data_IF_860600488090
#
_entry.id   IF_860600488090
#
_cell.length_a   1.000
_cell.length_b   1.000
_cell.length_c   1.000
_cell.angle_alpha   90.00
_cell.angle_beta   90.00
_cell.angle_gamma   90.00
#
_symmetry.space_group_name_H-M   'P 1'
#
loop_
_entity.id
_entity.type
_entity.pdbx_description
1 polymer ?
#
# COMPACT_ATOMS: atom_id res chain seq x y z
N UNK A 1 21.21 7.92 5.96
CA UNK A 1 20.41 7.35 5.15
C UNK A 1 19.46 7.43 4.45
N UNK A 2 18.67 7.22 3.66
CA UNK A 2 18.00 6.83 2.49
C UNK A 2 16.89 7.85 2.05
N UNK A 3 16.81 9.18 2.08
CA UNK A 3 15.82 9.62 2.47
C UNK A 3 14.68 8.96 1.90
N UNK A 4 13.42 9.14 2.10
CA UNK A 4 12.24 8.38 1.88
C UNK A 4 11.87 9.12 1.13
N UNK A 5 11.54 8.83 -0.48
CA UNK A 5 11.24 9.64 -1.30
C UNK A 5 9.37 9.39 -1.73
N UNK A 6 8.75 10.90 -0.11
CA UNK A 6 7.33 10.22 -0.03
C UNK A 6 6.31 10.43 -0.98
N UNK A 7 7.01 11.35 -2.43
CA UNK A 7 5.99 12.10 -3.65
C UNK A 7 6.17 10.70 -4.64
N UNK A 8 7.17 10.12 -4.34
CA UNK A 8 7.38 8.80 -5.31
C UNK A 8 6.03 7.72 -4.80
N UNK A 9 6.38 7.44 -3.04
CA UNK A 9 5.22 6.30 -2.65
C UNK A 9 3.83 7.11 -2.48
N UNK A 10 3.23 8.28 -3.32
CA UNK A 10 2.10 9.10 -2.73
C UNK A 10 1.65 8.36 -4.23
N UNK A 11 3.05 8.76 -5.90
CA UNK A 11 2.33 8.71 -6.79
C UNK A 11 2.40 7.15 -7.03
N UNK A 12 3.17 6.41 -6.56
CA UNK A 12 3.24 4.48 -6.54
C UNK A 12 1.88 4.35 -6.04
N UNK A 13 1.95 4.26 -4.67
CA UNK A 13 0.50 4.30 -3.78
C UNK A 13 -1.13 4.33 -5.00
N UNK A 14 -0.94 5.47 -5.32
CA UNK A 14 -1.94 5.92 -6.29
C UNK A 14 -2.27 4.91 -7.54
N UNK A 15 -1.24 4.54 -7.68
CA UNK A 15 -1.09 3.86 -9.17
C UNK A 15 -1.81 2.72 -9.06
N UNK A 16 -1.18 2.01 -7.98
CA UNK A 16 -1.47 0.93 -7.62
C UNK A 16 -3.16 0.48 -7.12
N UNK A 17 -3.69 1.47 -6.62
CA UNK A 17 -5.02 1.65 -6.05
C UNK A 17 -5.95 1.86 -7.34
N UNK A 18 -5.51 2.47 -8.21
CA UNK A 18 -6.05 2.36 -9.93
C UNK A 18 -6.40 1.77 -10.42
N UNK A 19 -4.98 0.69 -10.49
CA UNK A 19 -5.08 -0.64 -10.69
C UNK A 19 -5.51 -1.85 -10.54
N UNK A 20 -5.82 -1.86 -9.49
CA UNK A 20 -6.75 -2.81 -8.70
C UNK A 20 -8.10 -2.34 -8.81
N UNK A 21 -8.58 -1.07 -8.75
CA UNK A 21 -9.71 -0.97 -8.68
C UNK A 21 -10.47 -0.85 -10.35
N UNK A 22 -9.43 -0.40 -11.42
CA UNK A 22 -9.64 -0.67 -12.87
C UNK A 22 -9.41 -2.08 -13.08
N UNK A 23 -8.86 -3.37 -12.37
CA UNK A 23 -8.89 -5.02 -12.82
C UNK A 23 -10.46 -5.24 -12.65
N UNK A 24 -11.14 -4.62 -12.18
CA UNK A 24 -12.26 -4.98 -11.22
C UNK A 24 -13.29 -5.48 -12.85
N UNK A 25 -13.21 -5.54 -13.91
CA UNK A 25 -13.57 -5.75 -15.16
C UNK A 25 -13.51 -7.85 -14.86
N UNK A 26 -14.01 -8.23 -14.06
CA UNK A 26 -14.33 -9.84 -13.88
C UNK A 26 -13.50 -10.46 -12.90
N UNK A 27 -12.97 -10.03 -12.17
CA UNK A 27 -12.14 -10.45 -10.81
C UNK A 27 -10.70 -11.50 -11.20
N UNK A 28 -10.21 -10.65 -12.68
CA UNK A 28 -8.86 -11.19 -13.37
C UNK A 28 -8.12 -10.47 -12.64
N UNK A 29 -7.50 -10.50 -11.75
CA UNK A 29 -6.77 -9.96 -10.88
C UNK A 29 -5.08 -10.63 -10.98
N UNK A 30 -5.48 -12.06 -11.10
CA UNK A 30 -4.10 -13.08 -11.41
C UNK A 30 -3.09 -12.85 -13.01
N UNK A 31 -4.21 -12.29 -14.05
CA UNK A 31 -3.40 -12.06 -15.35
C UNK A 31 -3.44 -10.66 -15.84
N UNK A 32 -3.57 -9.41 -14.42
CA UNK A 32 -2.88 -8.39 -14.32
C UNK A 32 -1.39 -7.64 -13.94
N UNK A 33 -1.24 -6.91 -13.85
CA UNK A 33 0.45 -7.03 -13.77
C UNK A 33 0.42 -5.97 -12.06
N UNK A 34 -0.32 -6.23 -11.55
CA UNK A 34 -0.70 -6.27 -10.03
C UNK A 34 1.02 -6.27 -9.23
N UNK A 35 1.52 -6.88 -9.30
CA UNK A 35 2.67 -7.46 -8.84
C UNK A 35 3.97 -6.65 -8.46
N UNK A 36 3.64 -5.05 -9.18
CA UNK A 36 4.37 -4.01 -8.73
C UNK A 36 4.62 -3.33 -7.41
N UNK A 37 3.26 -3.53 -6.67
CA UNK A 37 3.32 -3.23 -5.19
C UNK A 37 4.14 -4.21 -4.16
N UNK A 38 4.57 -5.33 -4.88
CA UNK A 38 5.59 -6.32 -3.81
C UNK A 38 6.69 -5.51 -3.76
N UNK A 39 7.13 -4.76 -4.56
CA UNK A 39 8.51 -3.91 -5.07
C UNK A 39 8.45 -2.61 -3.62
N UNK A 40 7.05 -2.42 -3.18
CA UNK A 40 7.64 -1.12 -2.34
C UNK A 40 8.66 -1.34 -1.55
N UNK A 41 9.33 -0.40 -1.47
CA UNK A 41 10.24 -0.14 -0.20
C UNK A 41 10.15 0.64 0.91
N UNK A 42 8.69 1.19 1.20
CA UNK A 42 8.50 2.04 2.47
C UNK A 42 8.93 1.31 3.84
N UNK A 43 8.02 0.15 3.84
CA UNK A 43 8.25 -0.74 4.99
C UNK A 43 9.68 -0.75 6.18
N UNK A 44 10.51 -0.92 4.28
CA UNK A 44 11.87 -1.50 4.88
C UNK A 44 12.58 -0.18 5.05
N UNK A 45 12.15 1.24 4.72
CA UNK A 45 12.49 2.44 4.99
C UNK A 45 12.34 2.75 6.38
N UNK A 46 10.80 2.34 6.99
CA UNK A 46 10.27 3.07 8.20
C UNK A 46 10.36 2.15 9.17
N UNK A 47 10.58 0.70 8.83
CA UNK A 47 10.92 -0.30 9.81
C UNK A 47 12.20 0.29 11.09
N UNK A 48 13.60 0.68 10.78
CA UNK A 48 14.28 1.19 11.12
C UNK A 48 13.72 2.48 12.04
N UNK A 49 13.30 3.50 11.83
CA UNK A 49 12.90 4.85 11.91
C UNK A 49 11.67 4.22 13.22
N UNK A 50 10.79 3.37 12.63
CA UNK A 50 10.41 3.15 13.72
C UNK A 50 10.67 2.39 15.17
N UNK A 51 11.49 1.36 14.92
CA UNK A 51 12.08 0.38 15.67
C UNK A 51 12.98 1.32 16.65
N UNK A 52 13.84 2.74 16.34
CA UNK A 52 14.49 3.30 17.03
C UNK A 52 13.83 4.48 18.20
N UNK A 53 12.26 4.30 17.74
CA UNK A 53 11.42 5.08 18.98
C UNK A 53 10.90 6.45 18.67
N UNK A 54 9.89 6.82 19.23
CA UNK A 54 9.44 8.09 19.32
C UNK A 54 9.00 8.78 18.16
N UNK A 55 8.46 8.33 17.20
CA UNK A 55 7.36 8.64 16.46
C UNK A 55 5.96 8.10 15.66
N UNK A 56 5.14 8.22 16.56
CA UNK A 56 3.96 7.90 16.45
C UNK A 56 3.25 8.06 14.94
N UNK A 57 3.73 8.83 14.51
CA UNK A 57 3.49 9.05 13.06
C UNK A 57 3.81 8.33 12.09
N UNK A 58 5.24 7.89 12.26
CA UNK A 58 5.82 6.97 10.99
C UNK A 58 5.15 5.85 11.66
N UNK A 59 5.06 5.32 13.10
CA UNK A 59 4.34 4.16 13.36
C UNK A 59 2.76 3.70 12.73
N UNK A 60 2.54 5.16 12.69
CA UNK A 60 1.42 5.12 11.53
C UNK A 60 0.67 4.87 10.52
N UNK A 61 1.76 5.22 9.65
CA UNK A 61 1.88 5.31 8.34
C UNK A 61 2.78 4.05 8.24
N UNK A 62 3.61 3.67 8.82
CA UNK A 62 4.20 1.70 8.30
C UNK A 62 3.01 0.94 8.76
N UNK A 63 2.22 1.08 9.31
CA UNK A 63 1.17 -0.07 9.93
C UNK A 63 0.31 0.05 8.46
N UNK A 64 -0.55 1.55 8.06
CA UNK A 64 -1.43 1.49 6.96
C UNK A 64 -0.56 1.06 5.79
N UNK A 65 0.82 1.15 5.79
CA UNK A 65 1.59 0.49 4.60
C UNK A 65 1.43 -1.19 4.83
N UNK A 66 1.67 -1.54 5.53
CA UNK A 66 1.63 -3.00 5.73
C UNK A 66 -0.12 -3.52 5.98
N UNK A 67 -1.44 -3.06 6.30
CA UNK A 67 -2.20 -3.21 6.01
C UNK A 67 -2.83 -3.17 4.47
N UNK A 68 -2.24 -1.90 3.96
CA UNK A 68 -2.44 -1.60 2.66
C UNK A 68 -2.08 -3.27 1.61
N UNK A 69 -0.82 -3.22 1.61
CA UNK A 69 -0.13 -4.47 1.41
C UNK A 69 -0.27 -6.01 1.56
N UNK A 70 -1.10 -5.94 2.69
CA UNK A 70 -1.94 -7.37 3.06
C UNK A 70 -3.47 -7.76 2.27
N UNK A 71 -4.02 -6.23 2.28
CA UNK A 71 -5.43 -6.21 1.28
C UNK A 71 -5.22 -6.72 0.00
N UNK A 72 -3.79 -6.11 -0.84
CA UNK A 72 -3.17 -6.34 -1.97
C UNK A 72 -3.12 -7.96 -2.63
N UNK A 73 -2.26 -8.50 -1.27
CA UNK A 73 -1.61 -9.63 -1.33
C UNK A 73 -3.16 -10.66 -1.41
N UNK A 74 -3.78 -10.48 -0.50
CA UNK A 74 -4.94 -11.28 -0.01
C UNK A 74 -5.72 -11.21 -1.25
N UNK A 75 -5.89 -9.97 -2.06
CA UNK A 75 -6.81 -10.22 -3.59
C UNK A 75 -6.18 -10.77 -4.49
N UNK A 76 -4.96 -10.26 -4.96
CA UNK A 76 -3.89 -11.62 -5.72
C UNK A 76 -4.19 -13.02 -5.38
N UNK A 77 -4.19 -13.47 -4.40
CA UNK A 77 -3.90 -14.61 -3.62
C UNK A 77 -5.86 -15.45 -4.10
N UNK A 78 -6.47 -14.95 -3.70
CA UNK A 78 -8.20 -14.99 -3.66
C UNK A 78 -8.55 -15.19 -5.62
N UNK A 79 -7.91 -14.25 -6.50
CA UNK A 79 -7.68 -14.43 -7.62
C UNK A 79 -7.43 -15.57 -8.27
N UNK A 80 -5.90 -15.54 -7.85
CA UNK A 80 -4.99 -16.70 -8.34
C UNK A 80 -5.85 -17.94 -8.08
N UNK A 81 -6.96 -17.89 -6.74
CA UNK A 81 -7.50 -19.52 -6.23
C UNK A 81 -8.90 -19.42 -6.85
N UNK A 82 -8.84 -19.05 -7.75
CA UNK A 82 -10.29 -18.52 -8.48
C UNK A 82 -11.39 -18.10 -7.81
N UNK A 83 -11.37 -17.49 -6.97
CA UNK A 83 -11.94 -16.72 -5.89
C UNK A 83 -12.37 -15.52 -6.14
N UNK A 84 -12.20 -14.95 -7.57
CA UNK A 84 -12.55 -13.47 -8.36
C UNK A 84 -13.37 -12.68 -7.43
N UNK A 85 -14.80 -13.08 -6.99
CA UNK A 85 -15.80 -12.72 -6.42
C UNK A 85 -15.51 -12.43 -5.34
N UNK A 86 -14.74 -13.40 -4.52
CA UNK A 86 -14.05 -12.76 -2.87
C UNK A 86 -13.08 -11.74 -2.63
N UNK A 87 -12.10 -11.72 -4.03
CA UNK A 87 -11.30 -10.66 -3.77
C UNK A 87 -12.19 -9.64 -3.92
N UNK A 88 -12.99 -9.15 -4.85
CA UNK A 88 -13.86 -8.37 -5.36
C UNK A 88 -14.69 -7.60 -4.22
N UNK A 89 -14.84 -8.08 -3.19
CA UNK A 89 -15.56 -7.73 -1.75
C UNK A 89 -14.34 -7.42 -1.24
N UNK A 90 -13.07 -7.30 -1.76
CA UNK A 90 -11.91 -6.25 -0.70
C UNK A 90 -11.53 -5.05 -1.25
N UNK A 91 -12.06 -4.94 -2.96
CA UNK A 91 -11.87 -3.59 -2.74
C UNK A 91 -12.01 -1.93 -2.53
N UNK A 92 -12.90 -2.23 -1.61
CA UNK A 92 -13.35 -1.07 -0.72
C UNK A 92 -12.56 -0.67 -0.11
N UNK A 93 -12.02 -1.89 0.55
CA UNK A 93 -11.13 -1.73 1.69
C UNK A 93 -9.82 -1.20 1.45
N UNK A 94 -9.30 -1.57 0.39
CA UNK A 94 -8.08 -1.26 -0.31
C UNK A 94 -7.97 0.03 -0.83
N UNK A 95 -9.44 0.41 -1.42
CA UNK A 95 -9.22 1.87 -1.47
C UNK A 95 -8.88 2.98 -0.49
N UNK A 96 -9.92 2.57 0.47
CA UNK A 96 -9.75 2.99 2.00
C UNK A 96 -8.76 2.86 2.34
N UNK A 97 -7.53 1.71 2.55
CA UNK A 97 -6.25 1.73 2.86
C UNK A 97 -5.19 2.57 2.15
N UNK A 98 -5.36 2.57 0.83
CA UNK A 98 -4.56 3.21 -0.16
C UNK A 98 -4.83 5.33 0.29
N UNK A 99 -6.12 5.59 0.09
CA UNK A 99 -6.42 6.74 0.76
C UNK A 99 -5.54 6.71 2.04
N UNK A 100 -6.23 6.24 3.18
CA UNK A 100 -5.23 6.02 4.49
C UNK A 100 -3.57 6.07 4.54
N UNK A 101 -2.78 5.42 3.59
CA UNK A 101 -1.28 5.66 3.20
C UNK A 101 -1.11 7.02 2.54
N UNK A 102 -1.71 7.56 1.71
CA UNK A 102 -1.60 8.86 0.90
C UNK A 102 -1.95 10.02 2.27
N UNK A 103 -2.52 9.56 2.78
CA UNK A 103 -2.82 10.53 3.95
C UNK A 103 -1.70 10.62 5.25
N UNK A 104 -1.19 9.22 5.95
CA UNK A 104 0.27 9.43 6.43
C UNK A 104 1.15 9.21 5.69
N UNK A 105 1.39 9.33 4.07
CA UNK A 105 2.56 10.65 3.81
C UNK A 105 3.43 11.88 3.72
N UNK A 106 1.28 12.39 3.78
CA UNK A 106 1.57 13.84 4.16
C UNK A 106 1.58 14.50 5.68
N UNK A 107 1.08 13.28 6.47
CA UNK A 107 1.46 13.77 7.77
C UNK A 107 2.96 13.55 8.19
N UNK A 108 3.49 12.44 7.54
CA UNK A 108 5.04 12.60 7.71
C UNK A 108 5.82 13.12 6.76
N UNK A 109 5.76 14.10 6.36
CA UNK A 109 6.42 14.99 6.08
C UNK A 109 6.85 15.73 6.57
N UNK A 110 6.44 16.35 7.65
CA UNK A 110 7.43 17.20 8.94
C UNK A 110 8.08 16.35 9.12
N UNK A 111 8.24 15.01 9.85
CA UNK A 111 9.44 14.48 10.62
C UNK A 111 10.13 13.75 9.86
N UNK A 112 9.63 13.60 8.77
CA UNK A 112 10.84 12.93 7.36
C UNK A 112 11.99 14.48 6.75
N UNK A 113 11.60 15.27 7.41
CA UNK A 113 12.46 17.00 6.89
C UNK A 113 13.73 16.89 7.13
N UNK A 114 14.71 16.96 6.36
CA UNK A 114 16.29 16.70 7.03
C UNK A 114 16.17 17.81 7.75
#
# INVERSE_FOLDING_TARGET
MTRIDIDGAIRLHNHWRRQFINAFAGGDYADMPLSEHRGCTLESCLSPEVAAGNNSILAALLAADRHFHALANEIIDLSNNGLGDSADLLLPDLNEAAHRVIDRLGDAREPLKP
#
